data_IF_891625028000
#
_entry.id   IF_891625028000
#
_cell.length_a   1.000
_cell.length_b   1.000
_cell.length_c   1.000
_cell.angle_alpha   90.00
_cell.angle_beta   90.00
_cell.angle_gamma   90.00
#
_symmetry.space_group_name_H-M   'P 1'
#
loop_
_entity.id
_entity.type
_entity.pdbx_description
1 polymer ?
#
# COMPACT_ATOMS: atom_id res chain seq x y z
N UNK A 1 -30.56 5.34 5.16
CA UNK A 1 -29.08 4.92 5.85
C UNK A 1 -28.09 5.30 4.19
N UNK A 2 -27.16 6.06 5.12
CA UNK A 2 -26.08 6.66 4.52
C UNK A 2 -25.18 5.12 4.73
N UNK A 3 -24.52 5.11 2.78
CA UNK A 3 -23.84 3.25 2.98
C UNK A 3 -21.99 4.07 3.29
N UNK A 4 -21.41 2.90 4.13
CA UNK A 4 -20.02 3.20 4.88
C UNK A 4 -19.11 3.13 3.79
N UNK A 5 -19.66 3.01 2.66
CA UNK A 5 -18.78 3.04 1.37
C UNK A 5 -18.75 4.06 0.74
N UNK A 6 -19.09 5.21 0.33
CA UNK A 6 -19.68 6.46 -0.29
C UNK A 6 -18.38 7.30 -0.81
N UNK A 7 -18.56 7.87 -2.14
CA UNK A 7 -17.77 8.81 -2.86
C UNK A 7 -16.64 9.92 -1.90
N UNK A 8 -17.57 9.91 -0.66
CA UNK A 8 -17.05 11.04 0.49
C UNK A 8 -15.94 10.70 1.41
N UNK A 9 -16.44 9.26 1.71
CA UNK A 9 -15.46 8.42 2.56
C UNK A 9 -14.61 7.90 1.81
N UNK A 10 -14.93 7.14 0.38
CA UNK A 10 -13.85 7.20 -0.78
C UNK A 10 -12.72 7.90 -0.67
N UNK A 11 -13.19 9.40 -1.06
CA UNK A 11 -11.84 10.36 -1.36
C UNK A 11 -11.31 10.31 0.18
N UNK A 12 -12.00 10.69 1.39
CA UNK A 12 -11.07 10.48 2.84
C UNK A 12 -9.73 9.16 2.75
N UNK A 13 -10.45 8.33 2.16
CA UNK A 13 -9.17 7.23 2.38
C UNK A 13 -7.91 7.50 1.12
N UNK A 14 -8.56 7.93 0.12
CA UNK A 14 -7.74 7.99 -0.62
C UNK A 14 -6.35 9.49 -0.05
N UNK A 15 -7.02 10.57 0.29
CA UNK A 15 -6.08 11.38 0.49
C UNK A 15 -5.30 10.94 1.95
N UNK A 16 -6.10 10.33 3.00
CA UNK A 16 -5.08 9.57 3.89
C UNK A 16 -4.33 8.60 3.42
N UNK A 17 -4.38 7.47 2.23
CA UNK A 17 -3.29 6.91 1.48
C UNK A 17 -1.95 7.49 0.90
N UNK A 18 -2.97 8.91 0.05
CA UNK A 18 -1.88 9.68 -0.36
C UNK A 18 -0.81 10.46 0.68
N UNK A 19 -1.55 10.72 1.75
CA UNK A 19 -0.83 11.38 2.86
C UNK A 19 0.15 10.55 3.69
N UNK A 20 -0.19 9.36 3.72
CA UNK A 20 1.17 8.27 4.16
C UNK A 20 2.04 7.54 3.20
N UNK A 21 1.71 7.82 1.91
CA UNK A 21 2.80 7.67 0.72
C UNK A 21 4.00 8.87 0.97
N UNK A 22 3.72 10.10 1.33
CA UNK A 22 4.21 11.32 1.64
C UNK A 22 5.05 11.33 2.65
N UNK A 23 4.88 10.13 4.22
CA UNK A 23 5.18 11.06 5.12
C UNK A 23 6.03 9.82 5.15
N UNK A 24 6.08 8.25 4.59
CA UNK A 24 7.05 7.43 4.73
C UNK A 24 7.92 7.67 3.30
N UNK A 25 7.41 8.62 1.88
CA UNK A 25 8.42 8.54 1.20
C UNK A 25 9.65 9.71 2.08
N UNK A 26 9.20 10.87 2.53
CA UNK A 26 10.23 11.23 3.50
C UNK A 26 10.91 10.69 4.47
N UNK A 27 10.61 9.70 5.02
CA UNK A 27 11.51 8.80 5.84
C UNK A 27 12.20 8.08 4.98
N UNK A 28 12.16 7.03 3.63
CA UNK A 28 12.59 6.23 3.77
C UNK A 28 13.15 6.31 1.96
N UNK A 29 12.76 7.44 1.34
CA UNK A 29 13.34 8.03 0.18
C UNK A 29 12.65 7.03 -1.14
N UNK A 30 13.34 7.06 -2.00
CA UNK A 30 12.94 5.69 -3.44
C UNK A 30 13.10 4.81 -2.66
N UNK A 31 13.63 4.14 -1.35
CA UNK A 31 13.59 2.89 -1.38
C UNK A 31 13.02 2.06 -2.18
N UNK A 32 11.73 2.26 -2.12
CA UNK A 32 11.16 0.72 -3.24
C UNK A 32 11.59 0.68 -4.55
N UNK A 33 11.03 1.96 -5.18
CA UNK A 33 11.62 1.85 -6.32
C UNK A 33 12.86 1.72 -6.94
N UNK A 34 14.11 1.94 -6.07
CA UNK A 34 15.10 1.02 -6.02
C UNK A 34 15.15 -0.15 -6.01
N UNK A 35 14.30 -0.96 -5.46
CA UNK A 35 14.24 -2.05 -5.64
C UNK A 35 13.63 -3.23 -6.50
N UNK A 36 12.81 -1.76 -6.76
CA UNK A 36 12.15 -2.50 -8.64
C UNK A 36 12.95 -2.08 -9.39
N UNK A 37 14.44 -1.10 -9.32
CA UNK A 37 15.09 -1.16 -10.19
C UNK A 37 15.68 -2.50 -10.37
N UNK A 38 16.43 -2.81 -9.19
CA UNK A 38 17.36 -3.78 -9.53
C UNK A 38 16.76 -5.12 -8.79
N UNK A 39 15.55 -5.64 -8.47
CA UNK A 39 14.75 -6.91 -8.59
C UNK A 39 13.59 -6.89 -9.74
N UNK A 40 13.31 -5.70 -10.36
CA UNK A 40 11.99 -5.94 -11.29
C UNK A 40 10.89 -6.00 -10.27
N UNK A 41 9.60 -6.39 -11.02
CA UNK A 41 8.32 -6.33 -10.43
C UNK A 41 8.14 -7.48 -9.65
N UNK A 42 9.07 -8.84 -8.90
CA UNK A 42 9.17 -9.19 -8.19
C UNK A 42 9.54 -8.88 -6.99
N UNK A 43 10.29 -7.45 -7.29
CA UNK A 43 10.03 -7.04 -5.38
C UNK A 43 9.05 -5.90 -4.76
N UNK A 44 7.87 -5.78 -5.73
CA UNK A 44 6.76 -5.50 -5.69
C UNK A 44 6.15 -6.27 -5.40
N UNK A 45 5.77 -7.36 -6.26
CA UNK A 45 4.54 -8.52 -5.82
C UNK A 45 5.08 -9.11 -4.16
N UNK A 46 6.64 -9.44 -4.12
CA UNK A 46 6.84 -9.92 -2.56
C UNK A 46 6.30 -8.67 -1.47
N UNK A 47 6.28 -7.70 -1.41
CA UNK A 47 5.75 -6.87 -0.89
C UNK A 47 4.43 -6.32 -0.46
N UNK A 48 3.68 -6.68 -1.91
CA UNK A 48 2.37 -6.82 -1.75
C UNK A 48 1.83 -8.12 -0.92
N UNK A 49 2.76 -9.22 -1.33
CA UNK A 49 2.33 -10.83 -0.49
C UNK A 49 2.82 -10.44 1.01
N UNK A 50 3.42 -9.57 1.03
CA UNK A 50 3.59 -9.52 2.45
C UNK A 50 2.75 -9.01 3.58
N UNK A 51 2.16 -7.86 2.74
CA UNK A 51 0.84 -7.25 2.82
C UNK A 51 -0.43 -8.14 3.08
N UNK A 52 -1.10 -8.88 2.13
CA UNK A 52 -1.50 -9.95 2.37
C UNK A 52 -1.48 -11.00 3.20
N UNK A 53 -0.45 -11.48 3.58
CA UNK A 53 -0.58 -12.38 4.51
C UNK A 53 -0.50 -12.16 5.85
N UNK A 54 0.04 -10.49 6.43
CA UNK A 54 -0.71 -9.94 7.30
C UNK A 54 -2.00 -9.66 7.44
N UNK A 55 -2.39 -9.25 6.33
CA UNK A 55 -3.87 -9.29 6.46
C UNK A 55 -4.46 -11.10 6.75
N UNK A 56 -4.18 -11.53 6.25
CA UNK A 56 -4.76 -12.80 6.86
C UNK A 56 -4.56 -13.71 8.21
N UNK A 57 -3.21 -13.45 8.47
CA UNK A 57 -3.05 -13.19 9.97
C UNK A 57 -3.43 -12.32 11.19
N UNK A 58 -4.37 -11.22 10.84
CA UNK A 58 -5.30 -10.16 11.62
C UNK A 58 -6.59 -10.63 11.37
N UNK A 59 -6.97 -11.46 10.56
CA UNK A 59 -8.31 -12.13 10.08
C UNK A 59 -8.14 -13.38 11.46
N UNK A 60 -7.44 -14.22 10.75
CA UNK A 60 -7.20 -15.23 12.10
C UNK A 60 -7.20 -15.26 13.47
N UNK A 61 -6.33 -14.35 13.36
CA UNK A 61 -5.83 -14.17 15.03
C UNK A 61 -5.89 -12.40 15.43
N UNK A 62 -6.90 -12.78 16.61
CA UNK A 62 -7.60 -11.73 17.27
C UNK A 62 -6.36 -10.95 18.18
N UNK A 63 -5.24 -11.23 18.19
CA UNK A 63 -4.17 -10.63 18.90
C UNK A 63 -4.30 -8.62 19.01
N UNK A 64 -3.99 -8.33 20.07
CA UNK A 64 -3.27 -6.89 20.51
C UNK A 64 -2.29 -6.31 19.15
N UNK A 65 -2.08 -6.51 17.73
CA UNK A 65 -1.53 -5.77 17.29
C UNK A 65 -1.56 -4.60 16.95
N UNK A 66 -0.23 -4.09 17.15
CA UNK A 66 -0.13 -2.21 17.05
C UNK A 66 -0.89 -1.78 16.01
N UNK A 67 -0.49 -2.57 14.58
CA UNK A 67 -1.52 -2.40 13.62
C UNK A 67 -2.45 -2.79 13.17
N UNK A 68 -3.39 -2.05 12.90
CA UNK A 68 -5.16 -2.79 12.37
C UNK A 68 -5.12 -2.77 11.16
N UNK A 69 -6.11 -3.75 11.04
CA UNK A 69 -6.39 -4.35 9.83
C UNK A 69 -6.54 -3.27 8.82
N UNK A 70 -7.23 -2.05 8.82
CA UNK A 70 -7.42 -1.21 8.02
C UNK A 70 -6.03 -0.75 7.65
N UNK A 71 -4.75 -0.16 8.51
CA UNK A 71 -3.81 0.43 7.88
C UNK A 71 -3.06 -0.37 7.18
N UNK A 72 -3.06 -1.81 7.67
CA UNK A 72 -2.80 -3.05 6.56
C UNK A 72 -3.17 -3.26 5.06
N UNK A 73 -4.42 -2.80 4.83
CA UNK A 73 -5.05 -3.04 3.80
C UNK A 73 -4.83 -1.54 2.91
N UNK A 74 -4.33 -0.49 4.00
CA UNK A 74 -4.18 0.75 3.13
C UNK A 74 -2.52 0.64 3.00
N UNK A 75 -1.98 0.15 3.52
CA UNK A 75 -0.41 -0.17 3.02
C UNK A 75 -0.42 -0.61 1.60
N UNK A 76 -0.89 -1.80 1.39
CA UNK A 76 -1.29 -3.07 0.55
C UNK A 76 -1.79 -1.96 -0.91
N UNK A 77 -2.92 -1.19 -0.63
CA UNK A 77 -3.39 -0.30 -1.45
C UNK A 77 -2.02 0.40 -2.27
N UNK A 78 -1.49 1.23 -1.31
CA UNK A 78 -0.42 1.60 -1.56
C UNK A 78 0.86 0.90 -2.29
N UNK A 79 1.52 0.09 -1.73
CA UNK A 79 2.33 -0.82 -2.72
C UNK A 79 1.80 -1.16 -4.78
N UNK A 80 0.48 -1.25 -4.14
CA UNK A 80 0.25 -1.49 -5.76
C UNK A 80 0.11 -0.65 -6.50
N UNK A 81 -0.28 0.94 -6.10
CA UNK A 81 0.02 1.90 -6.47
C UNK A 81 1.10 2.44 -6.94
N UNK A 82 2.01 2.37 -6.30
CA UNK A 82 3.52 2.83 -6.68
C UNK A 82 3.72 2.08 -7.28
N UNK A 83 3.81 0.27 -7.74
CA UNK A 83 4.15 -0.32 -8.56
C UNK A 83 3.47 -0.13 -9.85
N UNK A 84 2.28 0.26 -10.00
CA UNK A 84 1.48 0.66 -10.75
C UNK A 84 2.17 1.70 -12.05
N UNK A 85 2.33 3.00 -10.59
CA UNK A 85 3.10 4.06 -11.18
C UNK A 85 4.53 3.96 -11.98
N UNK A 86 5.31 2.96 -11.16
CA UNK A 86 6.58 2.46 -11.87
C UNK A 86 6.67 2.04 -13.16
N UNK A 87 5.28 1.17 -13.28
CA UNK A 87 5.26 0.57 -14.33
C UNK A 87 4.52 1.61 -15.94
N UNK A 88 4.17 2.23 -15.13
CA UNK A 88 3.68 3.13 -16.58
C UNK A 88 5.13 4.05 -16.92
N UNK A 89 5.89 4.50 -15.82
CA UNK A 89 7.18 5.19 -16.45
C UNK A 89 7.96 4.47 -17.29
N UNK A 90 8.01 2.97 -17.48
CA UNK A 90 8.93 1.99 -18.01
C UNK A 90 8.24 2.33 -19.66
N UNK A 91 7.10 2.22 -19.75
CA UNK A 91 6.06 2.07 -20.75
C UNK A 91 6.48 3.67 -21.85
N UNK A 92 7.09 4.95 -21.27
CA UNK A 92 7.57 6.10 -21.80
C UNK A 92 9.02 6.18 -22.36
N UNK A 93 9.27 4.84 -22.19
CA UNK A 93 11.15 4.45 -22.30
C UNK A 93 10.83 3.50 -23.72
#
# INVERSE_FOLDING_TARGET
>A
MTYKINPESMQVAFDKNYQTFLDKNADYGNSFEKSLDDLGIVAGVVRIGDKYNRVCNLIKNKQNVSESLSDTLNDMANYCMMLAVWLEGQKDD
#
